data_IF_246877168233
#
_entry.id   IF_246877168233
#
_cell.length_a   1.000
_cell.length_b   1.000
_cell.length_c   1.000
_cell.angle_alpha   90.00
_cell.angle_beta   90.00
_cell.angle_gamma   90.00
#
_symmetry.space_group_name_H-M   'P 1'
#
loop_
_entity.id
_entity.type
_entity.pdbx_description
1 polymer ?
#
# COMPACT_ATOMS: atom_id res chain seq x y z
N UNK A 1 48.44 8.57 -64.32
CA UNK A 1 48.89 8.42 -62.46
C UNK A 1 48.95 10.12 -61.67
N UNK A 2 47.65 10.72 -61.59
CA UNK A 2 47.43 12.01 -61.04
C UNK A 2 46.04 12.00 -60.65
N UNK A 3 45.73 11.33 -60.05
CA UNK A 3 44.58 11.13 -58.74
C UNK A 3 44.53 10.76 -57.73
N UNK A 4 45.50 9.87 -57.36
CA UNK A 4 45.70 9.15 -55.72
C UNK A 4 45.46 9.86 -54.81
N UNK A 5 46.38 10.71 -55.25
CA UNK A 5 46.65 11.87 -53.79
C UNK A 5 45.48 12.81 -53.33
N UNK A 6 43.90 12.99 -54.27
CA UNK A 6 43.24 13.52 -53.65
C UNK A 6 41.96 12.74 -52.56
N UNK A 7 42.45 12.06 -52.24
CA UNK A 7 41.46 11.06 -51.00
C UNK A 7 41.74 10.90 -50.06
N UNK A 8 43.26 11.93 -49.56
CA UNK A 8 43.57 11.93 -48.23
C UNK A 8 42.38 13.17 -47.31
N UNK A 9 42.39 13.90 -48.19
CA UNK A 9 41.02 15.02 -47.39
C UNK A 9 39.43 14.44 -47.39
N UNK A 10 39.50 13.19 -48.30
CA UNK A 10 37.88 12.58 -47.38
C UNK A 10 37.86 12.31 -45.90
N UNK A 11 37.57 13.26 -45.56
CA UNK A 11 37.37 13.21 -43.90
C UNK A 11 35.74 12.63 -43.93
N UNK A 12 35.71 10.88 -43.76
CA UNK A 12 34.64 10.58 -43.05
C UNK A 12 33.99 11.19 -41.54
N UNK A 13 33.30 12.36 -41.80
CA UNK A 13 32.64 13.43 -41.18
C UNK A 13 31.43 12.15 -41.04
N UNK A 14 31.42 11.01 -39.55
CA UNK A 14 30.03 10.77 -39.61
C UNK A 14 28.86 11.56 -39.00
N UNK A 15 27.91 12.13 -39.98
CA UNK A 15 27.26 12.76 -40.00
C UNK A 15 26.01 13.32 -38.89
N UNK A 16 26.33 14.17 -38.04
CA UNK A 16 26.11 14.22 -36.72
C UNK A 16 24.69 14.09 -36.86
N UNK A 17 24.00 13.36 -35.53
CA UNK A 17 22.84 13.00 -35.71
C UNK A 17 21.89 14.12 -36.33
N UNK A 18 20.67 14.12 -36.66
CA UNK A 18 19.85 15.01 -36.53
C UNK A 18 18.88 15.22 -35.33
N UNK A 19 18.43 16.13 -35.30
CA UNK A 19 17.24 16.05 -34.28
C UNK A 19 15.99 15.24 -34.23
N UNK A 20 15.73 15.34 -35.19
CA UNK A 20 14.75 14.54 -35.44
C UNK A 20 15.23 12.74 -34.80
N UNK A 21 16.74 12.71 -35.26
CA UNK A 21 17.18 11.43 -35.05
C UNK A 21 17.45 10.71 -33.34
N UNK A 22 17.83 12.19 -32.40
CA UNK A 22 17.98 12.41 -31.61
C UNK A 22 16.66 12.50 -30.57
N UNK A 23 15.86 12.68 -31.21
CA UNK A 23 14.47 12.34 -30.67
C UNK A 23 13.81 11.12 -30.55
N UNK A 24 14.11 10.68 -31.79
CA UNK A 24 13.79 9.23 -32.08
C UNK A 24 14.36 8.18 -31.11
N UNK A 25 15.71 8.37 -30.92
CA UNK A 25 16.46 7.95 -29.61
C UNK A 25 16.29 7.60 -28.09
N UNK A 26 15.89 9.16 -28.22
CA UNK A 26 15.64 9.72 -26.53
C UNK A 26 14.10 8.69 -26.02
N UNK A 27 12.47 9.16 -27.19
CA UNK A 27 11.83 8.40 -27.12
C UNK A 27 11.58 6.64 -27.43
N UNK A 28 13.20 6.26 -27.81
CA UNK A 28 13.41 4.80 -27.55
C UNK A 28 14.04 4.47 -26.12
N UNK A 29 14.81 5.17 -25.94
CA UNK A 29 15.23 5.14 -24.22
C UNK A 29 14.48 5.03 -23.12
N UNK A 30 13.11 6.48 -23.28
CA UNK A 30 12.36 6.18 -22.28
C UNK A 30 11.52 5.34 -22.43
N UNK A 31 11.13 4.63 -23.54
CA UNK A 31 10.16 3.46 -23.62
C UNK A 31 10.72 1.85 -22.99
N UNK A 32 12.10 2.18 -23.12
CA UNK A 32 12.93 1.09 -22.54
C UNK A 32 12.94 1.14 -20.79
N UNK A 33 12.98 2.26 -20.29
CA UNK A 33 13.14 2.84 -19.70
C UNK A 33 11.68 2.90 -18.23
N UNK A 34 10.49 2.73 -18.88
CA UNK A 34 9.10 2.87 -18.18
C UNK A 34 9.44 1.78 -17.36
N UNK A 35 10.12 0.75 -17.25
CA UNK A 35 9.68 -0.42 -16.55
C UNK A 35 10.06 -0.21 -15.12
N UNK A 36 10.71 0.82 -15.01
CA UNK A 36 10.99 1.18 -13.14
C UNK A 36 9.72 1.87 -12.75
N UNK A 37 8.36 1.08 -11.76
CA UNK A 37 7.90 1.89 -11.45
C UNK A 37 8.58 2.58 -10.16
N UNK A 38 7.39 4.12 -10.02
CA UNK A 38 8.12 5.00 -9.65
C UNK A 38 8.13 4.70 -7.47
N UNK A 39 8.75 5.56 -7.07
CA UNK A 39 8.77 5.29 -5.64
C UNK A 39 7.54 5.96 -4.98
N UNK A 40 6.70 6.60 -5.54
CA UNK A 40 5.05 7.08 -4.96
C UNK A 40 4.77 5.94 -5.28
N UNK A 41 4.98 5.21 -6.81
CA UNK A 41 4.05 4.11 -7.20
C UNK A 41 4.07 2.87 -6.04
N UNK A 42 4.63 2.76 -5.70
CA UNK A 42 5.50 1.52 -4.99
C UNK A 42 4.73 1.87 -3.02
N UNK A 43 4.73 3.16 -2.91
CA UNK A 43 3.95 3.58 -1.93
C UNK A 43 2.33 3.50 -1.89
N UNK A 44 2.00 3.79 -2.84
CA UNK A 44 0.57 3.55 -2.89
C UNK A 44 0.02 2.42 -3.28
N UNK A 45 0.98 1.28 -4.22
CA UNK A 45 0.98 -0.29 -3.61
C UNK A 45 1.03 -0.28 -1.97
N UNK A 46 1.72 -0.06 -1.16
CA UNK A 46 1.98 -0.54 0.14
C UNK A 46 0.46 0.22 1.01
N UNK A 47 -0.14 1.12 0.54
CA UNK A 47 -1.68 1.91 1.02
C UNK A 47 -2.34 0.67 0.89
N UNK A 48 -2.16 0.61 -0.59
CA UNK A 48 -3.18 -0.52 -0.80
C UNK A 48 -3.27 -1.93 -0.46
N UNK A 49 -2.10 -2.77 0.17
CA UNK A 49 -2.13 -3.61 0.79
C UNK A 49 -2.22 -3.84 2.50
N UNK A 50 -2.48 -2.22 3.09
CA UNK A 50 -2.62 -2.03 4.28
C UNK A 50 -4.37 -2.12 3.98
N UNK A 51 -4.78 -1.47 2.99
CA UNK A 51 -6.07 -1.44 3.04
C UNK A 51 -6.81 -2.86 2.65
N UNK A 52 -6.23 -3.75 1.75
CA UNK A 52 -6.80 -4.86 1.36
C UNK A 52 -6.75 -5.60 2.84
N UNK A 53 -5.66 -5.67 3.71
CA UNK A 53 -5.16 -5.98 5.11
C UNK A 53 -6.52 -6.46 6.28
N UNK A 54 -6.98 -4.72 6.16
CA UNK A 54 -8.27 -3.90 6.87
C UNK A 54 -9.55 -4.64 6.59
N UNK A 55 -9.58 -4.58 5.10
CA UNK A 55 -10.36 -5.74 4.17
C UNK A 55 -10.93 -7.16 4.46
N UNK A 56 -9.55 -7.84 4.57
CA UNK A 56 -9.33 -9.34 5.18
C UNK A 56 -10.20 -9.38 6.34
N UNK A 57 -9.40 -8.52 7.92
CA UNK A 57 -10.10 -8.10 9.16
C UNK A 57 -11.34 -8.45 8.81
N UNK A 58 -12.18 -7.31 8.62
CA UNK A 58 -13.55 -7.31 8.77
C UNK A 58 -14.08 -8.71 8.38
N UNK A 59 -13.34 -8.88 7.16
CA UNK A 59 -14.47 -10.32 6.18
C UNK A 59 -14.39 -11.57 7.23
N UNK A 60 -12.98 -12.20 8.00
CA UNK A 60 -13.08 -12.82 9.18
C UNK A 60 -14.03 -12.67 9.95
N UNK A 61 -13.87 -11.61 10.51
CA UNK A 61 -15.00 -10.91 12.25
C UNK A 61 -16.30 -11.00 11.29
N UNK A 62 -16.49 -10.80 10.35
CA UNK A 62 -17.77 -11.14 9.84
C UNK A 62 -18.69 -12.39 9.30
N UNK A 63 -17.40 -13.26 9.46
CA UNK A 63 -17.30 -15.23 9.45
C UNK A 63 -18.21 -15.77 10.08
N UNK A 64 -19.26 -16.45 9.83
CA UNK A 64 -20.07 -17.14 10.61
C UNK A 64 -18.90 -18.52 11.02
N UNK A 65 -19.36 -18.72 12.50
CA UNK A 65 -19.02 -19.94 12.98
C UNK A 65 -19.03 -21.42 11.60
N UNK A 66 -20.03 -21.29 11.36
CA UNK A 66 -20.73 -22.66 10.62
C UNK A 66 -20.43 -22.32 8.90
N UNK A 67 -19.31 -20.93 8.65
CA UNK A 67 -19.65 -20.68 7.27
C UNK A 67 -19.35 -21.84 6.45
N UNK A 68 -19.88 -21.82 5.36
CA UNK A 68 -19.72 -22.81 4.03
C UNK A 68 -18.34 -22.88 3.57
N UNK A 69 -18.25 -24.28 2.96
CA UNK A 69 -17.24 -24.37 2.34
C UNK A 69 -16.93 -23.07 1.28
N UNK A 70 -17.81 -22.59 0.53
CA UNK A 70 -17.68 -21.85 -0.25
C UNK A 70 -16.97 -20.52 0.14
N UNK A 71 -17.57 -19.82 1.30
CA UNK A 71 -16.88 -18.98 1.83
C UNK A 71 -15.73 -18.59 2.80
N UNK A 72 -15.38 -20.29 3.26
CA UNK A 72 -13.82 -20.30 2.92
C UNK A 72 -12.61 -20.24 2.53
N UNK A 73 -13.46 -20.90 1.02
CA UNK A 73 -12.75 -20.77 -0.15
C UNK A 73 -12.75 -19.20 -0.36
N UNK A 74 -13.86 -18.49 -0.48
CA UNK A 74 -13.85 -17.27 -0.93
C UNK A 74 -12.55 -16.42 0.02
N UNK A 75 -12.27 -16.39 1.17
CA UNK A 75 -11.54 -16.23 2.04
C UNK A 75 -9.97 -16.46 2.13
N UNK A 76 -9.79 -17.69 1.31
CA UNK A 76 -8.45 -17.91 1.23
C UNK A 76 -8.27 -17.73 0.32
N UNK A 77 -8.88 -17.31 -1.07
CA UNK A 77 -8.39 -16.81 -2.38
C UNK A 77 -8.34 -15.16 -1.84
N UNK A 78 -8.50 -14.82 -1.17
CA UNK A 78 -8.22 -13.18 -0.75
C UNK A 78 -7.05 -13.12 0.02
N UNK A 79 -6.67 -14.37 0.85
CA UNK A 79 -5.57 -14.41 1.82
C UNK A 79 -4.18 -14.74 0.49
N UNK A 80 -4.61 -15.76 -0.61
CA UNK A 80 -3.62 -15.95 -1.26
C UNK A 80 -3.82 -14.82 -2.17
N UNK A 81 -3.91 -14.26 -2.58
CA UNK A 81 -4.29 -12.66 -3.53
C UNK A 81 -3.01 -11.97 -2.69
N UNK A 82 -3.74 -11.51 -1.24
CA UNK A 82 -3.00 -10.58 -0.29
C UNK A 82 -1.59 -10.94 -0.29
N UNK A 83 -1.43 -12.11 -0.07
CA UNK A 83 0.16 -12.29 -0.22
C UNK A 83 0.90 -12.23 -1.33
N UNK A 84 0.57 -12.46 -2.42
CA UNK A 84 1.10 -12.24 -3.70
C UNK A 84 1.64 -11.10 -3.52
N UNK A 85 0.39 -9.92 -3.68
CA UNK A 85 0.45 -8.42 -3.50
C UNK A 85 1.43 -8.27 -2.56
N UNK A 86 2.07 -8.57 -1.35
CA UNK A 86 3.22 -8.69 -0.42
C UNK A 86 4.40 -9.13 -1.08
N UNK A 87 4.27 -9.83 -1.59
CA UNK A 87 5.51 -10.84 -1.98
C UNK A 87 6.62 -10.01 -3.18
N UNK A 88 5.52 -9.44 -4.16
CA UNK A 88 5.72 -8.44 -5.64
C UNK A 88 6.05 -7.24 -4.58
N UNK A 89 5.42 -6.32 -3.74
CA UNK A 89 6.15 -5.66 -2.98
C UNK A 89 7.29 -5.29 -2.72
N UNK A 90 7.52 -6.65 -1.66
CA UNK A 90 9.00 -6.39 -1.47
C UNK A 90 9.89 -6.94 -2.86
N UNK A 91 9.67 -7.68 -3.61
CA UNK A 91 10.61 -7.86 -4.83
C UNK A 91 10.61 -6.41 -5.70
N UNK A 92 9.84 -5.60 -5.27
CA UNK A 92 9.70 -4.22 -6.37
C UNK A 92 10.99 -3.61 -5.19
N UNK A 93 10.77 -3.58 -3.60
CA UNK A 93 11.40 -2.67 -2.78
C UNK A 93 13.01 -2.99 -3.09
N UNK A 94 13.51 -4.59 -2.85
CA UNK A 94 14.58 -4.99 -3.22
C UNK A 94 14.88 -4.52 -3.84
N UNK A 95 14.68 -4.84 -5.73
CA UNK A 95 15.09 -4.47 -6.87
C UNK A 95 14.70 -2.53 -7.03
N UNK A 96 14.31 -1.83 -5.56
CA UNK A 96 14.70 -0.47 -5.81
C UNK A 96 16.30 -0.15 -5.49
N UNK A 97 16.21 -0.75 -3.58
CA UNK A 97 17.40 -1.02 -3.00
C UNK A 97 18.40 -1.51 -3.03
N UNK A 98 17.97 -1.96 -4.13
CA UNK A 98 19.77 -3.34 -4.94
C UNK A 98 20.85 -1.69 -4.55
N UNK A 99 21.95 -2.67 -3.63
CA UNK A 99 22.93 -1.57 -3.53
C UNK A 99 23.21 -0.48 -2.52
N UNK A 100 21.61 -0.22 -1.78
CA UNK A 100 21.52 0.63 -0.46
C UNK A 100 21.52 -0.13 0.95
N UNK A 101 22.56 0.15 1.30
CA UNK A 101 22.58 -1.07 3.05
C UNK A 101 21.69 -0.39 3.41
N UNK A 102 20.52 -0.44 3.73
CA UNK A 102 19.41 -0.29 4.84
C UNK A 102 19.63 -0.65 5.80
N UNK A 103 20.16 -0.38 6.85
CA UNK A 103 20.34 -0.92 8.23
C UNK A 103 18.81 -1.02 9.19
N UNK A 104 17.82 -1.75 8.81
CA UNK A 104 16.58 -1.74 8.79
C UNK A 104 17.04 -2.39 10.71
N UNK A 105 16.46 -1.51 11.38
CA UNK A 105 16.01 -1.92 13.16
C UNK A 105 15.10 -2.73 12.61
N UNK A 106 15.45 -4.57 13.43
CA UNK A 106 14.08 -4.88 13.26
C UNK A 106 13.41 -5.37 14.67
N UNK A 107 12.62 -4.71 14.45
CA UNK A 107 11.03 -5.16 15.47
C UNK A 107 9.78 -4.26 14.94
N UNK A 108 9.08 -4.66 13.89
CA UNK A 108 7.57 -4.62 13.79
C UNK A 108 7.06 -5.63 14.47
N UNK A 109 7.01 -4.63 15.70
CA UNK A 109 5.65 -4.98 16.97
C UNK A 109 4.37 -4.19 16.30
N UNK A 110 3.63 -5.85 15.44
CA UNK A 110 2.03 -5.27 15.63
C UNK A 110 1.34 -5.14 17.20
N UNK A 111 1.50 -3.93 17.40
CA UNK A 111 0.68 -4.00 18.81
C UNK A 111 -0.72 -5.10 18.75
N UNK A 112 -0.61 -6.26 19.47
CA UNK A 112 -1.75 -6.93 19.42
C UNK A 112 -3.02 -6.25 20.27
N UNK A 113 -2.39 -5.23 21.04
CA UNK A 113 -3.63 -4.38 21.68
C UNK A 113 -4.54 -3.69 21.00
N UNK A 114 -3.79 -2.94 20.33
CA UNK A 114 -4.85 -2.36 19.08
C UNK A 114 -6.03 -3.06 18.30
N UNK A 115 -6.11 -4.93 18.40
CA UNK A 115 -7.29 -5.09 17.90
C UNK A 115 -8.38 -5.75 18.38
N UNK A 116 -7.91 -5.41 19.86
CA UNK A 116 -9.00 -5.82 20.60
C UNK A 116 -9.66 -4.43 21.47
N UNK A 117 -9.88 -3.30 20.42
CA UNK A 117 -10.72 -2.31 21.35
C UNK A 117 -12.21 -2.29 21.46
N UNK A 118 -12.63 -3.56 20.26
CA UNK A 118 -14.35 -3.62 20.26
C UNK A 118 -15.30 -4.54 20.44
N UNK A 119 -14.43 -5.31 21.36
CA UNK A 119 -14.36 -6.74 21.71
C UNK A 119 -14.68 -6.80 23.83
N UNK A 120 -15.62 -5.30 23.99
CA UNK A 120 -16.21 -5.39 25.02
C UNK A 120 -17.58 -5.78 24.83
N UNK A 121 -18.00 -7.25 24.53
CA UNK A 121 -19.29 -7.92 25.21
C UNK A 121 -20.29 -7.41 26.14
N UNK A 122 -20.68 -6.12 26.17
CA UNK A 122 -21.71 -5.68 27.01
C UNK A 122 -22.57 -6.51 26.94
N UNK A 123 -22.16 -7.84 27.99
CA UNK A 123 -23.35 -8.48 28.15
C UNK A 123 -24.60 -7.19 29.06
N UNK A 124 -25.30 -7.52 28.77
CA UNK A 124 -26.51 -6.86 28.92
C UNK A 124 -27.56 -8.05 30.14
N UNK A 125 -26.48 -8.23 31.33
CA UNK A 125 -27.91 -8.92 31.72
C UNK A 125 -28.88 -8.36 32.18
N UNK A 126 -29.67 -8.67 32.08
CA UNK A 126 -31.56 -8.24 31.95
C UNK A 126 -31.70 -8.86 33.61
N UNK A 127 -30.88 -7.84 34.76
CA UNK A 127 -31.66 -7.77 35.80
C UNK A 127 -33.21 -7.19 35.64
N UNK A 128 -33.52 -8.27 36.46
CA UNK A 128 -35.09 -7.83 36.41
C UNK A 128 -35.78 -6.35 37.39
N UNK A 129 -36.49 -6.03 36.48
CA UNK A 129 -37.18 -4.56 37.46
C UNK A 129 -38.42 -5.01 37.81
N UNK A 130 -37.24 -4.67 39.58
CA UNK A 130 -38.31 -4.70 40.58
C UNK A 130 -37.09 -4.24 41.25
N UNK A 131 -37.71 -2.76 42.39
CA UNK A 131 -36.62 -2.48 43.40
C UNK A 131 -35.41 -1.62 43.73
N UNK A 132 -35.46 -0.37 43.06
CA UNK A 132 -34.50 0.79 43.42
C UNK A 132 -35.48 2.08 43.07
N UNK A 133 -36.42 2.33 43.39
CA UNK A 133 -36.80 3.82 42.74
C UNK A 133 -37.09 4.21 44.46
N UNK A 134 -35.47 5.19 44.07
CA UNK A 134 -35.13 6.07 45.34
C UNK A 134 -34.02 6.49 45.04
N UNK A 135 -34.00 7.81 44.42
CA UNK A 135 -32.50 8.79 44.92
C UNK A 135 -31.63 9.17 43.69
N UNK A 136 -31.83 9.59 42.64
CA UNK A 136 -30.19 10.44 42.15
C UNK A 136 -31.16 11.41 40.71
N UNK A 137 -32.16 12.40 41.41
CA UNK A 137 -32.41 13.88 40.71
C UNK A 137 -31.23 14.66 40.68
N UNK A 138 -29.98 14.85 40.06
CA UNK A 138 -28.88 15.77 40.15
C UNK A 138 -29.08 16.44 38.19
N UNK A 139 -29.50 17.03 38.08
CA UNK A 139 -29.17 17.70 36.49
C UNK A 139 -27.90 17.81 36.16
N UNK A 140 -27.93 17.24 35.42
CA UNK A 140 -26.40 17.90 34.48
C UNK A 140 -26.78 19.38 33.61
N UNK A 141 -25.71 20.18 33.83
CA UNK A 141 -26.05 21.10 33.51
C UNK A 141 -25.77 21.36 31.72
N UNK A 142 -27.14 21.44 30.81
CA UNK A 142 -26.51 21.45 29.54
C UNK A 142 -25.72 22.55 28.99
N UNK A 143 -24.62 22.85 29.69
CA UNK A 143 -24.01 24.04 29.21
C UNK A 143 -22.31 24.12 28.79
N UNK A 144 -22.61 22.73 27.97
CA UNK A 144 -20.66 23.28 27.85
C UNK A 144 -21.18 22.49 26.10
N UNK A 145 -22.22 22.89 25.40
CA UNK A 145 -22.35 22.65 23.60
C UNK A 145 -21.45 24.24 23.67
N UNK A 146 -20.43 24.23 23.13
CA UNK A 146 -19.11 25.09 21.98
C UNK A 146 -18.00 24.24 21.97
N UNK A 147 -17.41 23.75 20.64
CA UNK A 147 -17.27 23.90 20.06
C UNK A 147 -15.57 24.73 20.33
N UNK A 148 -14.61 24.22 19.89
CA UNK A 148 -13.91 24.71 18.59
C UNK A 148 -12.62 23.97 18.62
N UNK A 149 -12.44 24.07 16.98
CA UNK A 149 -11.04 23.34 16.59
C UNK A 149 -10.03 24.78 16.29
N UNK A 150 -9.07 24.14 16.62
CA UNK A 150 -7.45 24.65 15.72
C UNK A 150 -7.51 23.36 15.06
#
# INVERSE_FOLDING_TARGET
ERGEHLDIYQLKIDKAPTMAEMRLKLTESELADTGKLGSISWLIDGINIEDSQDALRIAIRQLPKDASAVQRAALQEKRQKLAARISKFHEIADAMTEGIEVHAGTEHVDDIRFCTSDAVEEVWEAADIEDVLEEMDEAVPAEVMAIWMP
#
